data_IF_391361036532
#
_entry.id   IF_391361036532
#
_cell.length_a   1.000
_cell.length_b   1.000
_cell.length_c   1.000
_cell.angle_alpha   90.00
_cell.angle_beta   90.00
_cell.angle_gamma   90.00
#
_symmetry.space_group_name_H-M   'P 1'
#
loop_
_entity.id
_entity.type
_entity.pdbx_description
1 polymer ?
#
# COMPACT_ATOMS: atom_id res chain seq x y z
N UNK A 1 18.37 3.63 6.00
CA UNK A 1 18.44 3.12 4.38
C UNK A 1 17.62 2.11 3.52
N UNK A 2 16.88 2.46 2.70
CA UNK A 2 16.00 1.89 1.99
C UNK A 2 16.12 0.06 2.46
N UNK A 3 17.76 0.09 2.15
CA UNK A 3 18.20 -1.10 1.96
C UNK A 3 18.21 -2.39 3.34
N UNK A 4 17.68 -1.60 4.51
CA UNK A 4 17.11 -2.37 5.31
C UNK A 4 15.46 -2.53 5.82
N UNK A 5 14.77 -1.90 4.68
CA UNK A 5 13.44 -1.76 4.95
C UNK A 5 12.64 -3.02 3.77
N UNK A 6 11.77 -3.43 4.78
CA UNK A 6 11.06 -4.69 3.87
C UNK A 6 9.58 -4.13 4.19
N UNK A 7 8.76 -3.84 2.72
CA UNK A 7 7.68 -4.04 2.84
C UNK A 7 6.56 -4.92 2.66
N UNK A 8 5.82 -5.67 3.54
CA UNK A 8 4.80 -6.34 3.70
C UNK A 8 3.84 -5.97 3.31
N UNK A 9 3.42 -6.61 2.36
CA UNK A 9 1.85 -5.93 1.70
C UNK A 9 0.89 -7.26 1.25
N UNK A 10 -0.10 -7.28 1.59
CA UNK A 10 -1.65 -8.25 0.94
C UNK A 10 -2.72 -7.93 0.83
N UNK A 11 -3.74 -8.96 0.75
CA UNK A 11 -5.37 -9.10 1.24
C UNK A 11 -5.10 -8.02 2.58
N UNK A 12 -6.50 -7.34 2.66
CA UNK A 12 -7.11 -6.86 3.97
C UNK A 12 -8.21 -7.87 4.41
N UNK A 13 -8.32 -9.10 3.84
CA UNK A 13 -8.79 -10.19 4.41
C UNK A 13 -8.09 -11.04 4.40
N UNK A 14 -7.01 -11.53 5.89
CA UNK A 14 -6.16 -12.67 5.43
C UNK A 14 -7.01 -13.82 5.98
N UNK A 15 -5.61 -14.31 4.95
CA UNK A 15 -6.58 -16.14 5.28
C UNK A 15 -5.30 -15.99 6.91
N UNK A 16 -5.89 -17.48 7.74
CA UNK A 16 -4.98 -18.40 8.87
C UNK A 16 -3.81 -18.15 7.98
N UNK A 17 -3.34 -18.49 6.76
CA UNK A 17 -2.28 -18.80 6.48
C UNK A 17 -1.32 -17.77 6.13
N UNK A 18 -1.76 -16.43 5.77
CA UNK A 18 -1.40 -15.25 5.25
C UNK A 18 -0.93 -14.40 6.31
N UNK A 19 -1.47 -14.87 7.34
CA UNK A 19 -1.28 -14.39 8.88
C UNK A 19 -0.33 -14.80 8.99
N UNK A 20 0.03 -16.03 9.61
CA UNK A 20 1.03 -17.11 9.75
C UNK A 20 2.41 -16.85 9.50
N UNK A 21 2.62 -16.83 8.09
CA UNK A 21 3.58 -16.64 6.94
C UNK A 21 3.56 -15.11 7.30
N UNK A 22 3.18 -14.18 7.08
CA UNK A 22 3.45 -12.89 7.58
C UNK A 22 4.02 -12.91 9.15
N UNK A 23 3.42 -13.03 10.03
CA UNK A 23 3.92 -13.15 11.20
C UNK A 23 5.66 -13.70 11.27
N UNK A 24 6.14 -15.11 10.89
CA UNK A 24 7.12 -15.51 10.46
C UNK A 24 8.05 -14.63 9.82
N UNK A 25 7.71 -14.26 8.56
CA UNK A 25 8.45 -12.89 8.12
C UNK A 25 8.67 -11.55 8.38
N UNK A 26 7.94 -11.22 9.25
CA UNK A 26 8.21 -9.60 9.88
C UNK A 26 8.84 -10.13 10.79
N UNK A 27 8.62 -11.28 12.00
CA UNK A 27 9.62 -11.08 13.01
C UNK A 27 10.82 -11.72 12.61
N UNK A 28 10.97 -12.38 11.74
CA UNK A 28 12.65 -12.79 11.17
C UNK A 28 12.91 -11.94 10.38
N UNK A 29 12.59 -11.10 9.73
CA UNK A 29 13.36 -9.27 10.06
C UNK A 29 13.53 -8.67 10.38
N UNK A 30 12.76 -8.55 11.79
CA UNK A 30 13.22 -7.57 12.81
C UNK A 30 14.36 -8.13 13.72
N UNK A 31 14.56 -9.17 13.74
CA UNK A 31 15.02 -9.88 14.47
C UNK A 31 16.88 -9.98 14.03
N UNK A 32 16.62 -9.84 12.22
CA UNK A 32 17.89 -9.87 11.60
C UNK A 32 18.34 -8.28 11.04
N UNK A 33 17.90 -7.19 12.25
CA UNK A 33 18.05 -5.98 11.93
C UNK A 33 16.85 -4.86 11.02
N UNK A 34 16.20 -5.70 9.98
CA UNK A 34 15.27 -4.88 9.36
C UNK A 34 13.80 -4.25 9.85
N UNK A 35 13.76 -3.11 9.14
CA UNK A 35 12.22 -2.77 9.54
C UNK A 35 11.12 -3.05 8.29
N UNK A 36 10.50 -3.49 9.80
CA UNK A 36 9.11 -3.79 8.52
C UNK A 36 8.25 -2.89 7.83
N UNK A 37 7.97 -2.22 6.87
CA UNK A 37 7.32 -1.20 6.11
C UNK A 37 5.91 -1.80 5.37
N UNK A 38 4.58 -1.23 6.16
CA UNK A 38 3.57 -1.67 5.92
C UNK A 38 2.67 -0.28 5.82
N UNK A 39 1.20 -0.66 5.36
CA UNK A 39 0.01 0.18 5.53
C UNK A 39 -0.81 0.67 6.25
N UNK A 40 -0.77 -0.02 7.82
CA UNK A 40 -1.67 -0.20 8.62
C UNK A 40 -3.03 -0.86 8.11
N UNK A 41 -3.38 -1.43 7.10
CA UNK A 41 -4.61 -1.37 6.64
C UNK A 41 -4.97 -2.75 7.49
N UNK A 42 -6.33 -3.49 7.47
CA UNK A 42 -6.45 -4.85 7.73
C UNK A 42 -5.69 -6.05 7.10
N UNK A 43 -5.65 -7.02 7.63
CA UNK A 43 -4.93 -8.17 7.02
C UNK A 43 -3.84 -8.24 7.17
N UNK A 44 -2.88 -8.23 6.00
CA UNK A 44 -1.86 -8.69 5.99
C UNK A 44 -0.68 -7.65 6.94
N UNK A 45 -0.97 -6.46 6.47
CA UNK A 45 -0.42 -4.99 6.87
C UNK A 45 -0.37 -4.69 8.37
N UNK A 46 -1.69 -5.37 8.79
CA UNK A 46 -1.97 -5.37 10.59
C UNK A 46 -1.47 -6.43 11.40
N UNK A 47 -0.72 -7.78 10.49
CA UNK A 47 -0.46 -8.86 10.94
C UNK A 47 1.09 -8.87 11.22
N UNK A 48 1.89 -7.62 9.60
CA UNK A 48 3.16 -7.56 9.82
C UNK A 48 3.50 -6.74 10.98
N UNK A 49 2.91 -5.33 11.31
CA UNK A 49 2.90 -4.69 11.96
C UNK A 49 3.12 -5.42 13.79
N UNK A 50 2.11 -6.13 13.76
CA UNK A 50 1.77 -6.66 15.08
C UNK A 50 3.31 -8.08 15.60
N UNK A 51 3.54 -8.22 14.36
CA UNK A 51 4.56 -9.21 14.13
C UNK A 51 6.29 -8.74 15.13
N UNK A 52 6.63 -7.60 13.84
CA UNK A 52 7.91 -6.67 14.07
C UNK A 52 7.74 -6.12 15.58
N UNK A 53 6.38 -5.67 16.12
CA UNK A 53 6.48 -5.00 17.52
C UNK A 53 6.60 -5.83 18.44
N UNK A 54 6.31 -7.68 18.51
CA UNK A 54 6.51 -8.51 19.16
C UNK A 54 7.65 -9.17 19.03
N UNK A 55 8.44 -9.45 17.87
CA UNK A 55 9.95 -9.72 17.91
C UNK A 55 10.55 -9.03 18.53
N UNK A 56 11.51 -10.11 19.10
CA UNK A 56 12.29 -9.52 20.13
C UNK A 56 13.46 -9.38 18.81
N UNK A 57 14.21 -7.92 20.41
CA UNK A 57 15.12 -6.99 19.53
C UNK A 57 16.21 -8.02 19.21
N UNK A 58 17.47 -7.33 17.95
CA UNK A 58 18.09 -8.54 17.59
C UNK A 58 18.90 -8.12 18.66
N UNK A 59 20.04 -9.57 18.59
CA UNK A 59 21.48 -9.52 19.32
C UNK A 59 22.08 -7.67 19.58
N UNK A 60 22.81 -7.03 20.61
CA UNK A 60 23.64 -5.89 20.39
C UNK A 60 24.63 -6.17 20.22
N UNK A 61 25.17 -7.05 19.20
CA UNK A 61 26.55 -7.43 18.49
C UNK A 61 25.98 -7.45 17.05
N UNK A 62 24.51 -6.99 16.81
CA UNK A 62 24.20 -6.90 15.54
C UNK A 62 24.84 -5.37 15.05
N UNK A 63 25.87 -5.19 14.15
CA UNK A 63 26.75 -4.08 14.12
C UNK A 63 25.39 -3.53 13.15
N UNK A 64 25.21 -2.28 13.79
CA UNK A 64 24.89 -1.25 13.01
C UNK A 64 23.07 -0.74 13.12
N UNK A 65 23.21 -1.20 14.37
CA UNK A 65 21.06 -0.74 15.01
C UNK A 65 20.98 0.80 15.12
N UNK A 66 21.63 1.55 15.27
CA UNK A 66 21.71 2.90 16.46
C UNK A 66 20.75 3.19 15.35
N UNK A 67 19.37 3.43 15.77
CA UNK A 67 17.66 4.08 15.01
C UNK A 67 17.17 3.41 14.16
N UNK A 68 17.02 2.42 13.97
CA UNK A 68 16.64 1.42 13.09
C UNK A 68 14.85 0.96 13.64
N UNK A 69 13.86 1.48 13.29
CA UNK A 69 12.72 1.07 14.24
C UNK A 69 11.94 -0.18 13.47
N UNK A 70 11.74 -0.88 14.70
CA UNK A 70 10.59 -2.55 14.08
C UNK A 70 10.00 -2.35 12.75
N UNK A 71 9.26 -0.99 13.27
CA UNK A 71 8.01 -0.91 11.91
C UNK A 71 8.04 1.00 11.68
N UNK A 72 7.39 0.36 10.45
CA UNK A 72 7.19 1.85 9.47
C UNK A 72 5.43 1.52 9.30
N UNK A 73 4.63 2.43 9.49
CA UNK A 73 3.00 2.51 9.07
C UNK A 73 2.92 3.69 8.30
N UNK A 74 2.99 3.38 7.03
CA UNK A 74 2.84 4.77 5.76
C UNK A 74 0.98 4.59 5.82
N UNK A 75 0.85 5.82 6.42
CA UNK A 75 -0.91 5.80 6.32
C UNK A 75 -1.10 6.91 4.93
N UNK A 76 -2.80 6.90 4.75
CA UNK A 76 -3.44 7.03 3.59
C UNK A 76 -3.92 8.51 4.03
N UNK A 77 -4.31 8.84 5.53
CA UNK A 77 -4.70 9.90 5.96
C UNK A 77 -3.70 11.11 6.63
N UNK A 78 -4.51 11.90 7.45
CA UNK A 78 -3.75 12.57 7.81
C UNK A 78 -3.19 11.96 9.57
N UNK A 79 -1.97 12.03 10.06
CA UNK A 79 -1.63 11.25 11.16
C UNK A 79 -2.04 11.75 12.44
N UNK A 80 -3.49 12.72 12.48
CA UNK A 80 -4.37 13.73 13.47
C UNK A 80 -5.21 11.99 13.95
N UNK A 81 -5.95 11.60 12.92
CA UNK A 81 -6.62 10.04 12.87
C UNK A 81 -6.77 9.02 12.47
N UNK A 82 -6.55 7.95 13.35
CA UNK A 82 -6.12 6.98 12.53
C UNK A 82 -6.94 6.16 11.94
N UNK A 83 -6.52 5.52 10.91
CA UNK A 83 -7.43 4.85 10.30
C UNK A 83 -6.76 3.21 9.56
N UNK A 84 -7.61 1.92 9.55
CA UNK A 84 -9.09 2.21 10.42
C UNK A 84 -9.15 1.94 11.77
N UNK A 85 -10.16 2.62 12.14
CA UNK A 85 -10.52 2.72 13.47
C UNK A 85 -9.92 1.32 13.94
N UNK A 86 -10.35 0.18 13.97
CA UNK A 86 -10.39 -1.05 14.89
C UNK A 86 -8.47 -1.66 14.93
N UNK A 87 -8.23 -0.60 14.70
CA UNK A 87 -6.51 -0.64 14.43
C UNK A 87 -5.30 1.06 14.77
N UNK A 88 -6.72 1.72 15.73
CA UNK A 88 -5.90 2.50 16.04
C UNK A 88 -5.05 2.10 17.60
N UNK A 89 -5.40 0.92 18.38
CA UNK A 89 -3.92 0.60 19.55
C UNK A 89 -3.25 -0.06 18.67
N UNK A 90 -3.26 -0.71 17.66
CA UNK A 90 -1.92 -0.88 17.04
C UNK A 90 -1.44 0.62 16.54
N UNK A 91 -1.89 1.14 15.90
CA UNK A 91 -1.24 2.42 15.03
C UNK A 91 -0.47 3.50 16.31
N UNK A 92 -1.15 3.22 17.67
CA UNK A 92 -0.68 3.86 18.79
C UNK A 92 0.94 3.29 19.18
N UNK A 93 1.08 1.67 18.85
CA UNK A 93 1.93 1.16 19.37
C UNK A 93 3.23 1.02 18.50
N UNK A 94 2.92 1.42 17.19
CA UNK A 94 3.77 1.43 15.94
C UNK A 94 4.52 2.71 16.44
N UNK A 95 3.35 4.14 16.69
CA UNK A 95 4.07 5.27 16.66
C UNK A 95 4.70 5.43 17.75
N UNK A 96 5.02 4.55 19.02
CA UNK A 96 5.25 4.67 20.15
C UNK A 96 6.67 3.76 20.15
N UNK A 97 6.60 2.64 19.34
CA UNK A 97 7.89 1.79 18.85
C UNK A 97 8.69 1.71 18.04
N UNK A 98 8.35 2.50 16.91
CA UNK A 98 8.86 2.89 15.61
C UNK A 98 8.35 4.23 15.07
N UNK A 99 7.71 3.90 13.67
CA UNK A 99 7.06 5.32 12.96
C UNK A 99 6.24 5.49 12.29
N UNK A 100 4.96 6.25 12.36
CA UNK A 100 4.50 6.54 11.17
C UNK A 100 4.58 7.93 10.17
N UNK A 101 4.13 7.68 8.97
CA UNK A 101 4.32 8.33 8.16
C UNK A 101 3.20 8.61 7.05
N UNK A 102 2.71 9.75 6.99
CA UNK A 102 1.97 10.53 5.50
C UNK A 102 2.53 11.58 4.96
N UNK A 103 2.02 11.44 3.32
CA UNK A 103 1.59 12.78 2.47
C UNK A 103 1.00 13.90 2.67
N UNK A 104 -0.16 13.33 3.40
CA UNK A 104 -1.50 14.16 3.66
C UNK A 104 -1.43 14.85 5.08
N UNK A 105 -1.70 16.19 4.87
CA UNK A 105 -1.66 17.16 5.65
C UNK A 105 -3.06 16.78 7.07
N UNK A 106 -2.87 16.82 8.40
CA UNK A 106 -3.73 17.14 9.47
C UNK A 106 -5.32 16.91 8.78
N UNK A 107 -6.48 17.05 9.59
CA UNK A 107 -7.66 16.39 9.19
C UNK A 107 -7.96 15.80 8.04
N UNK A 108 -6.71 15.60 6.47
CA UNK A 108 -7.49 14.97 5.24
C UNK A 108 -7.80 13.19 5.90
N UNK A 109 -9.17 12.91 5.48
CA UNK A 109 -9.49 11.94 5.70
C UNK A 109 -9.27 10.44 4.48
N UNK A 110 -9.05 9.46 5.04
CA UNK A 110 -8.31 8.42 3.70
C UNK A 110 -9.49 8.12 3.36
N UNK A 111 -9.40 7.89 1.34
CA UNK A 111 -10.16 7.88 0.49
C UNK A 111 -9.27 7.04 -0.08
N UNK A 112 -10.09 5.78 -1.08
CA UNK A 112 -9.86 5.02 -1.61
C UNK A 112 -9.08 5.32 -3.07
N UNK A 113 -8.62 6.33 -3.62
CA UNK A 113 -8.05 6.58 -4.44
C UNK A 113 -6.56 7.16 -3.67
N UNK A 114 -6.55 7.48 -1.97
CA UNK A 114 -5.50 8.37 -1.48
C UNK A 114 -4.58 6.81 -1.10
N UNK A 115 -5.52 5.42 -0.48
CA UNK A 115 -4.83 3.80 -0.87
C UNK A 115 -3.84 4.34 -1.68
N UNK A 116 -4.41 4.02 -3.06
CA UNK A 116 -3.84 3.56 -4.21
C UNK A 116 -2.13 4.38 -4.29
N UNK A 117 -2.46 5.62 -4.25
CA UNK A 117 -1.15 6.97 -3.86
C UNK A 117 -0.59 6.54 -3.70
N UNK A 118 -0.96 6.07 -1.70
CA UNK A 118 -0.05 5.85 -0.51
C UNK A 118 1.03 4.62 -0.83
N UNK A 119 0.36 3.58 -1.94
CA UNK A 119 1.44 2.25 -1.85
C UNK A 119 2.93 2.61 -2.54
N UNK A 120 2.85 3.83 -3.74
CA UNK A 120 4.11 4.15 -4.20
C UNK A 120 5.01 4.90 -3.03
N UNK A 121 4.69 5.27 -1.83
CA UNK A 121 5.80 5.63 -0.82
C UNK A 121 5.97 4.40 -0.02
N UNK A 122 4.78 3.37 -0.01
CA UNK A 122 5.32 2.32 0.74
C UNK A 122 6.24 1.67 0.08
N UNK A 123 6.38 1.49 -1.31
CA UNK A 123 7.65 0.89 -2.41
C UNK A 123 8.62 1.74 -2.24
N UNK A 124 8.38 3.41 -2.14
CA UNK A 124 9.68 3.84 -2.27
C UNK A 124 10.58 3.67 -1.21
N UNK A 125 9.80 3.81 -0.65
CA UNK A 125 10.68 3.62 1.47
C UNK A 125 11.40 2.53 1.46
N UNK A 126 10.44 1.49 1.24
CA UNK A 126 11.47 -0.42 0.73
C UNK A 126 12.45 -0.77 0.17
N UNK A 127 12.99 -1.30 0.29
CA UNK A 127 14.20 -2.24 -0.17
C UNK A 127 14.00 -3.32 -1.33
N UNK A 128 12.84 -3.64 -0.57
CA UNK A 128 12.43 -4.86 -1.27
C UNK A 128 10.73 -4.71 -1.03
N UNK A 129 10.09 -5.90 -1.78
CA UNK A 129 8.30 -5.29 -1.23
C UNK A 129 7.95 -6.83 -1.30
N UNK A 130 7.42 -7.80 -0.24
CA UNK A 130 6.91 -9.42 -0.27
C UNK A 130 5.51 -9.32 -0.13
N UNK A 131 4.94 -9.43 -1.11
CA UNK A 131 3.91 -10.01 -1.23
C UNK A 131 3.06 -10.66 -0.82
N UNK A 132 2.24 -11.37 0.40
CA UNK A 132 1.81 -12.52 1.33
C UNK A 132 0.42 -13.08 0.85
N UNK A 133 -0.51 -12.20 0.44
CA UNK A 133 -1.54 -12.98 -0.48
C UNK A 133 -2.10 -11.67 -1.13
N UNK A 134 -2.55 -11.84 -2.11
CA UNK A 134 -3.53 -11.17 -3.05
C UNK A 134 -4.21 -11.58 -3.64
N UNK A 135 -5.91 -11.46 -3.91
CA UNK A 135 -6.86 -11.40 -4.84
C UNK A 135 -6.20 -10.93 -6.33
N UNK A 136 -7.24 -12.04 -7.11
CA UNK A 136 -6.97 -11.44 -8.73
C UNK A 136 -7.20 -9.32 -9.03
N UNK A 137 -7.65 -8.61 -8.03
CA UNK A 137 -7.73 -7.16 -8.37
C UNK A 137 -7.43 -6.74 -6.71
N UNK A 138 -6.50 -6.89 -6.22
CA UNK A 138 -5.81 -6.67 -5.46
C UNK A 138 -4.74 -5.19 -5.26
N UNK A 139 -5.04 -4.41 -4.08
CA UNK A 139 -4.14 -3.02 -4.17
C UNK A 139 -2.52 -3.52 -3.87
N UNK A 140 -2.35 -4.64 -2.97
CA UNK A 140 -0.80 -4.98 -2.85
C UNK A 140 -0.62 -5.14 -4.48
N UNK A 141 -0.63 -5.64 -5.59
CA UNK A 141 -0.35 -5.73 -6.96
C UNK A 141 -0.18 -4.39 -7.27
N UNK A 142 -1.03 -3.10 -6.99
CA UNK A 142 -0.45 -2.16 -7.13
C UNK A 142 1.16 -1.74 -6.48
N UNK A 143 1.11 -1.73 -5.25
CA UNK A 143 2.52 -1.80 -4.32
C UNK A 143 3.41 -2.52 -4.99
N UNK A 144 3.39 -3.73 -5.71
CA UNK A 144 4.59 -4.41 -6.61
C UNK A 144 4.68 -3.86 -7.98
N UNK A 145 3.09 -3.27 -8.21
CA UNK A 145 3.80 -2.28 -9.77
C UNK A 145 4.62 -1.12 -9.67
N UNK A 146 4.23 -0.77 -8.09
CA UNK A 146 5.56 0.51 -8.04
C UNK A 146 6.89 0.15 -7.71
N UNK A 147 6.74 -1.04 -7.24
CA UNK A 147 7.93 -1.24 -6.53
C UNK A 147 8.67 -1.86 -7.96
N UNK A 148 8.47 -2.73 -8.69
CA UNK A 148 8.93 -3.14 -10.34
C UNK A 148 9.48 -1.84 -10.97
N UNK A 149 8.51 -0.95 -11.26
CA UNK A 149 8.84 0.54 -11.72
C UNK A 149 10.20 1.45 -10.95
N UNK A 150 10.58 1.20 -9.82
CA UNK A 150 11.95 1.42 -8.97
C UNK A 150 12.84 0.77 -8.86
N UNK A 151 12.80 -0.63 -9.68
CA UNK A 151 13.79 -1.56 -9.62
C UNK A 151 14.10 -1.97 -8.30
N UNK A 152 12.61 -2.20 -7.47
CA UNK A 152 13.06 -2.90 -6.14
C UNK A 152 12.88 -4.20 -6.69
N UNK A 153 13.41 -5.07 -5.43
CA UNK A 153 12.49 -6.09 -5.92
C UNK A 153 11.16 -6.48 -5.07
N UNK A 154 10.66 -7.95 -5.57
CA UNK A 154 9.22 -8.16 -5.37
C UNK A 154 9.42 -9.81 -4.99
N UNK A 155 9.23 -9.98 -3.69
CA UNK A 155 9.01 -11.40 -2.85
C UNK A 155 7.21 -11.78 -3.57
N UNK A 156 7.27 -12.90 -3.79
CA UNK A 156 5.80 -13.12 -3.81
C UNK A 156 5.43 -14.75 -3.06
N UNK A 157 4.71 -14.80 -2.46
CA UNK A 157 4.01 -16.15 -1.30
C UNK A 157 3.71 -16.95 -2.14
N UNK A 158 3.91 -18.34 -2.25
CA UNK A 158 2.36 -19.09 -3.28
C UNK A 158 1.86 -19.27 -1.80
N UNK A 159 0.46 -19.76 -2.70
CA UNK A 159 -0.95 -20.63 -1.67
C UNK A 159 -1.27 -21.17 -2.25
N UNK A 160 -2.73 -22.05 -1.86
CA UNK A 160 -3.31 -23.01 -2.52
C UNK A 160 -3.86 -22.52 -3.71
N UNK A 161 -3.61 -23.03 -5.28
CA UNK A 161 -4.15 -22.75 -6.04
C UNK A 161 -5.72 -22.54 -6.34
N UNK A 162 -6.46 -23.78 -5.36
CA UNK A 162 -7.93 -23.14 -5.24
C UNK A 162 -7.99 -22.18 -4.61
N UNK A 163 -7.32 -21.38 -3.60
CA UNK A 163 -7.87 -20.27 -2.69
C UNK A 163 -7.91 -19.04 -3.88
N UNK A 164 -8.95 -18.17 -3.63
CA UNK A 164 -8.79 -16.77 -4.39
C UNK A 164 -7.98 -15.77 -3.76
N UNK A 165 -7.47 -16.01 -2.37
CA UNK A 165 -6.64 -14.70 -1.67
C UNK A 165 -4.97 -15.16 -2.39
N UNK A 166 -5.07 -15.97 -3.26
CA UNK A 166 -3.88 -16.39 -3.78
C UNK A 166 -3.59 -16.44 -4.77
N UNK A 167 -4.51 -16.16 -5.50
CA UNK A 167 -4.65 -15.59 -7.27
C UNK A 167 -3.70 -14.45 -7.88
N UNK A 168 -4.19 -13.52 -7.44
CA UNK A 168 -2.90 -12.16 -7.58
C UNK A 168 -1.72 -12.94 -7.58
N UNK A 169 -1.41 -13.08 -6.34
CA UNK A 169 0.20 -13.90 -6.20
C UNK A 169 0.81 -14.98 -7.47
N UNK A 170 0.06 -15.70 -7.43
CA UNK A 170 -0.02 -16.96 -9.02
C UNK A 170 -0.13 -15.66 -10.42
N UNK A 171 -0.42 -15.13 -10.53
CA UNK A 171 -1.01 -13.51 -11.34
C UNK A 171 0.94 -12.90 -11.64
N UNK A 172 1.27 -12.86 -10.24
CA UNK A 172 2.38 -12.02 -10.52
C UNK A 172 3.71 -12.46 -10.68
N UNK A 173 3.53 -13.70 -10.70
CA UNK A 173 4.67 -14.58 -10.58
C UNK A 173 4.68 -15.69 -11.51
N UNK A 174 3.75 -15.52 -12.82
CA UNK A 174 3.71 -15.31 -14.14
C UNK A 174 3.67 -14.82 -15.07
N UNK A 175 3.38 -13.65 -14.68
CA UNK A 175 3.36 -12.39 -15.43
C UNK A 175 4.48 -10.93 -14.63
N UNK A 176 5.15 -11.20 -14.63
CA UNK A 176 6.52 -10.53 -13.70
C UNK A 176 7.43 -10.56 -13.13
N UNK A 177 8.68 -10.22 -13.14
CA UNK A 177 9.73 -10.91 -12.73
C UNK A 177 10.18 -11.33 -11.00
N UNK A 178 8.31 -11.27 -10.64
CA UNK A 178 8.23 -11.31 -9.35
C UNK A 178 9.62 -12.06 -8.82
N UNK A 179 9.70 -13.17 -7.47
CA UNK A 179 10.39 -13.85 -7.43
C UNK A 179 9.34 -14.77 -6.18
N UNK A 180 9.44 -15.70 -6.34
CA UNK A 180 8.82 -17.01 -5.17
C UNK A 180 9.39 -16.81 -3.91
N UNK A 181 8.77 -16.63 -3.10
CA UNK A 181 9.21 -16.93 -1.56
C UNK A 181 8.36 -17.94 -0.97
N UNK A 182 9.58 -18.77 -0.03
CA UNK A 182 8.83 -19.78 0.60
C UNK A 182 9.28 -19.84 1.89
N UNK A 183 10.28 -19.04 2.01
CA UNK A 183 10.91 -19.07 3.76
C UNK A 183 10.74 -17.63 3.83
N UNK A 184 11.25 -17.41 5.21
CA UNK A 184 11.15 -15.95 5.78
C UNK A 184 13.15 -15.78 5.63
N UNK A 185 13.62 -16.59 5.42
CA UNK A 185 15.35 -16.49 5.02
C UNK A 185 14.84 -16.04 3.49
N UNK A 186 13.90 -16.32 2.61
CA UNK A 186 14.10 -15.98 1.61
C UNK A 186 13.45 -14.82 1.02
N UNK A 187 12.58 -14.25 2.23
CA UNK A 187 11.85 -13.28 2.25
C UNK A 187 12.81 -11.53 2.66
N UNK A 188 13.68 -12.12 3.56
CA UNK A 188 14.93 -11.24 3.83
C UNK A 188 15.91 -11.08 3.37
N UNK A 189 16.31 -12.01 2.33
CA UNK A 189 17.07 -12.13 1.07
C UNK A 189 17.11 -11.28 0.10
N UNK A 190 15.58 -10.69 -0.38
CA UNK A 190 15.63 -10.30 -1.17
C UNK A 190 16.00 -8.31 -0.73
N UNK A 191 16.26 -7.93 0.11
CA UNK A 191 16.81 -6.86 0.84
C UNK A 191 18.39 -6.82 0.07
N UNK A 192 19.20 -7.64 0.39
CA UNK A 192 20.52 -8.21 -0.19
C UNK A 192 20.99 -8.32 -1.57
N UNK A 193 19.63 -8.12 -2.13
CA UNK A 193 19.94 -7.81 -3.99
C UNK A 193 19.84 -7.00 -4.14
N UNK A 194 20.82 -6.22 -4.87
CA UNK A 194 20.46 -4.70 -5.42
C UNK A 194 19.52 -4.83 -6.66
N UNK A 195 19.65 -3.53 -7.22
CA UNK A 195 18.52 -3.46 -8.39
C UNK A 195 18.92 -4.38 -9.20
N UNK A 196 17.58 -4.67 -9.90
CA UNK A 196 17.94 -6.78 -10.56
C UNK A 196 18.35 -5.81 -11.47
N UNK A 197 19.82 -6.41 -11.99
CA UNK A 197 20.69 -6.50 -13.11
C UNK A 197 19.99 -7.13 -14.30
N UNK A 198 19.45 -6.98 -15.19
CA UNK A 198 18.77 -7.69 -15.75
C UNK A 198 20.14 -8.55 -16.89
N UNK A 199 20.13 -9.75 -16.35
CA UNK A 199 21.46 -10.67 -16.47
C UNK A 199 20.77 -11.65 -17.28
N UNK A 200 20.18 -11.69 -18.13
CA UNK A 200 19.89 -12.82 -19.47
C UNK A 200 19.20 -14.56 -18.83
N UNK A 201 18.41 -14.52 -19.61
CA UNK A 201 17.96 -15.57 -19.85
C UNK A 201 16.56 -15.74 -20.31
N UNK A 202 16.61 -15.81 -21.79
CA UNK A 202 15.15 -15.54 -22.89
C UNK A 202 14.02 -16.04 -22.38
N UNK A 203 13.39 -14.87 -21.56
CA UNK A 203 11.33 -15.97 -22.01
C UNK A 203 11.29 -14.52 -22.50
N UNK A 204 9.92 -14.91 -23.82
CA UNK A 204 9.50 -13.74 -24.88
C UNK A 204 8.62 -13.09 -24.22
N UNK A 205 8.55 -12.07 -24.71
CA UNK A 205 8.11 -10.88 -24.60
C UNK A 205 6.65 -10.81 -25.33
N UNK A 206 5.86 -11.97 -25.09
CA UNK A 206 4.38 -12.07 -25.38
C UNK A 206 3.44 -10.55 -24.84
N UNK A 207 3.52 -9.24 -25.72
CA UNK A 207 2.60 -8.31 -25.52
C UNK A 207 1.11 -8.88 -26.07
N UNK A 208 0.82 -9.50 -25.00
CA UNK A 208 -0.86 -10.10 -24.72
C UNK A 208 -1.18 -8.55 -24.10
N UNK A 209 -2.19 -7.59 -25.21
CA UNK A 209 -2.47 -6.86 -24.59
C UNK A 209 -3.44 -7.24 -23.76
N UNK A 210 -3.70 -6.56 -22.48
CA UNK A 210 -4.89 -7.14 -21.69
C UNK A 210 -5.79 -6.75 -22.34
N UNK A 211 -7.55 -7.35 -22.16
CA UNK A 211 -8.43 -7.14 -22.49
C UNK A 211 -8.56 -5.70 -21.89
N UNK A 212 -9.02 -4.69 -22.74
CA UNK A 212 -9.95 -3.39 -22.43
C UNK A 212 -10.85 -3.56 -21.28
N UNK A 213 -10.05 -3.50 -20.02
CA UNK A 213 -11.89 -3.66 -19.44
C UNK A 213 -12.47 -2.14 -19.90
N UNK A 214 -13.99 -2.20 -19.46
CA UNK A 214 -14.81 -1.16 -20.48
C UNK A 214 -14.08 0.07 -19.55
N UNK A 215 -14.08 0.98 -20.11
CA UNK A 215 -13.90 2.38 -19.39
C UNK A 215 -14.74 3.02 -18.61
N UNK A 216 -13.89 2.75 -17.42
CA UNK A 216 -15.17 3.82 -16.49
C UNK A 216 -14.93 4.88 -16.08
N UNK A 217 -16.39 5.86 -16.10
CA UNK A 217 -16.54 7.40 -16.22
C UNK A 217 -15.16 8.03 -15.76
N UNK A 218 -14.66 7.16 -14.62
CA UNK A 218 -13.40 8.27 -13.88
C UNK A 218 -11.77 7.83 -14.61
N UNK A 219 -11.97 6.84 -15.46
CA UNK A 219 -10.82 7.03 -16.51
C UNK A 219 -10.40 7.91 -17.35
N UNK A 220 -9.29 8.71 -16.92
CA UNK A 220 -9.18 10.09 -17.47
C UNK A 220 -9.46 11.14 -16.66
N UNK A 221 -9.71 10.76 -15.53
CA UNK A 221 -9.18 11.75 -14.33
C UNK A 221 -8.01 12.37 -14.04
N UNK A 222 -7.70 13.95 -13.83
CA UNK A 222 -6.42 13.93 -13.13
C UNK A 222 -6.50 13.69 -11.76
N UNK A 223 -5.24 13.73 -11.40
CA UNK A 223 -5.28 13.11 -9.70
C UNK A 223 -5.44 14.21 -8.82
N UNK A 224 -5.76 15.77 -9.07
CA UNK A 224 -6.67 16.34 -8.42
C UNK A 224 -8.36 15.96 -8.27
N UNK A 225 -8.76 15.78 -9.87
CA UNK A 225 -10.36 15.37 -10.00
C UNK A 225 -10.60 14.00 -9.40
N UNK A 226 -9.54 13.11 -9.38
CA UNK A 226 -9.97 12.20 -8.47
C UNK A 226 -9.86 12.61 -7.16
N UNK A 227 -9.32 12.92 -6.88
CA UNK A 227 -9.59 13.27 -5.12
C UNK A 227 -10.83 13.98 -4.94
N UNK A 228 -10.80 15.16 -5.66
CA UNK A 228 -12.14 15.85 -5.39
C UNK A 228 -13.16 14.83 -5.51
N UNK A 229 -13.43 13.98 -6.67
CA UNK A 229 -14.46 13.06 -6.99
C UNK A 229 -14.43 12.16 -5.55
N UNK A 230 -13.61 11.53 -5.01
CA UNK A 230 -13.63 11.19 -4.08
C UNK A 230 -14.26 11.27 -2.84
N UNK A 231 -13.84 12.85 -2.57
CA UNK A 231 -14.11 13.43 -1.16
C UNK A 231 -15.56 13.85 -1.79
N UNK A 232 -16.31 13.19 -2.55
CA UNK A 232 -17.72 13.69 -2.28
C UNK A 232 -18.68 12.96 -2.01
N UNK A 233 -19.19 13.41 -0.98
CA UNK A 233 -20.54 12.33 -0.61
C UNK A 233 -21.72 11.78 -1.45
N UNK A 234 -22.07 10.39 -2.03
CA UNK A 234 -23.09 9.70 -2.51
C UNK A 234 -24.31 10.00 -2.31
N UNK A 235 -24.71 10.57 -1.26
CA UNK A 235 -26.40 10.72 -0.36
C UNK A 235 -26.31 12.10 -0.08
N UNK A 236 -25.67 12.81 0.46
CA UNK A 236 -26.10 14.05 1.02
C UNK A 236 -24.53 15.18 0.66
N UNK A 237 -25.71 16.03 -0.28
CA UNK A 237 -24.80 17.18 -0.03
C UNK A 237 -23.96 18.03 0.76
N UNK A 238 -22.71 18.42 0.58
CA UNK A 238 -22.12 19.05 1.71
C UNK A 238 -21.29 19.93 0.90
N UNK A 239 -21.04 21.62 1.96
CA UNK A 239 -20.28 22.60 1.75
C UNK A 239 -18.58 22.46 0.88
N UNK A 240 -18.28 23.28 0.01
CA UNK A 240 -17.37 22.73 -0.09
C UNK A 240 -16.22 22.81 0.10
N UNK A 241 -15.98 23.61 1.72
CA UNK A 241 -14.73 23.44 2.55
C UNK A 241 -14.80 22.38 3.14
N UNK A 242 -15.75 21.51 3.17
CA UNK A 242 -15.62 19.79 3.84
C UNK A 242 -15.01 19.18 2.97
N UNK A 243 -14.92 19.26 1.26
CA UNK A 243 -14.74 18.68 0.07
C UNK A 243 -13.22 19.03 0.41
N UNK A 244 -12.63 20.41 0.34
CA UNK A 244 -11.46 20.97 0.76
C UNK A 244 -10.59 20.54 1.81
N UNK A 245 -11.14 19.85 2.41
CA UNK A 245 -10.43 19.59 4.08
C UNK A 245 -10.22 18.13 3.73
N UNK A 246 -11.29 17.41 2.96
CA UNK A 246 -11.47 15.88 2.69
C UNK A 246 -10.74 15.44 1.58
N UNK A 247 -10.74 16.35 0.41
CA UNK A 247 -9.46 16.24 -1.03
C UNK A 247 -8.40 16.44 -0.24
N UNK A 248 -7.89 17.52 0.53
CA UNK A 248 -6.18 17.49 1.31
C UNK A 248 -5.91 19.20 0.19
N UNK A 249 -6.65 19.96 -0.53
CA UNK A 249 -6.02 20.34 -1.80
C UNK A 249 -6.84 21.73 -1.60
N UNK A 250 -6.04 22.85 -2.06
CA UNK A 250 -6.28 24.47 -1.71
C UNK A 250 -7.90 24.50 -2.58
N UNK A 251 -8.54 25.63 -1.77
CA UNK A 251 -10.08 25.88 -2.45
C UNK A 251 -9.94 26.12 -3.93
N UNK A 252 -9.20 26.69 -4.43
CA UNK A 252 -9.28 27.30 -5.64
C UNK A 252 -8.95 25.87 -6.54
N UNK A 253 -8.44 25.07 -6.61
CA UNK A 253 -8.34 24.36 -7.11
C UNK A 253 -9.31 22.75 -6.89
N UNK A 254 -10.01 22.90 -5.68
CA UNK A 254 -11.11 22.19 -5.38
C UNK A 254 -12.53 22.66 -6.18
N UNK A 255 -12.64 23.86 -6.04
CA UNK A 255 -13.27 24.84 -7.64
C UNK A 255 -13.07 24.07 -8.88
N UNK A 256 -11.77 24.55 -9.18
CA UNK A 256 -11.85 24.30 -10.39
C UNK A 256 -12.37 22.44 -10.76
N UNK A 257 -11.68 21.68 -10.24
CA UNK A 257 -12.11 20.28 -10.37
C UNK A 257 -13.52 20.29 -10.24
N UNK A 258 -14.77 20.94 -9.44
CA UNK A 258 -15.67 20.65 -8.87
C UNK A 258 -16.51 20.93 -10.60
N UNK A 259 -16.12 21.96 -11.03
CA UNK A 259 -16.61 23.11 -12.23
C UNK A 259 -16.57 21.55 -13.56
N UNK A 260 -15.32 20.70 -13.71
CA UNK A 260 -15.35 20.23 -14.37
C UNK A 260 -15.83 18.66 -14.22
N UNK A 261 -15.84 18.44 -13.00
CA UNK A 261 -16.42 16.97 -12.73
C UNK A 261 -18.28 17.42 -13.26
N UNK A 262 -18.66 18.25 -12.79
CA UNK A 262 -20.14 18.65 -12.50
C UNK A 262 -20.30 18.79 -14.83
N UNK A 263 -19.64 19.43 -15.11
CA UNK A 263 -19.50 19.03 -16.99
C UNK A 263 -19.61 17.70 -17.17
N UNK A 264 -18.61 16.45 -16.52
CA UNK A 264 -18.45 15.64 -16.76
C UNK A 264 -19.76 14.26 -16.31
N UNK A 265 -20.97 15.36 -15.99
CA UNK A 265 -21.32 14.24 -14.80
C UNK A 265 -21.54 13.35 -13.99
N UNK A 266 -20.43 13.97 -13.07
CA UNK A 266 -19.42 13.13 -11.65
C UNK A 266 -19.71 13.94 -10.85
N UNK A 267 -20.09 15.18 -10.63
CA UNK A 267 -20.52 15.86 -9.94
C UNK A 267 -21.78 16.82 -9.86
N UNK A 268 -22.32 16.84 -8.90
CA UNK A 268 -24.00 17.70 -8.90
C UNK A 268 -23.51 18.90 -7.82
N UNK A 269 -24.18 19.79 -8.11
CA UNK A 269 -24.58 20.80 -7.27
C UNK A 269 -25.47 20.86 -6.47
N UNK A 270 -26.15 21.39 -5.31
CA UNK A 270 -27.63 21.35 -5.21
C UNK A 270 -27.08 22.74 -4.10
N UNK A 271 -27.79 23.81 -4.48
CA UNK A 271 -27.82 25.19 -4.17
C UNK A 271 -26.13 25.11 -3.88
N UNK A 272 -25.41 25.59 -3.18
CA UNK A 272 -24.27 25.78 -2.36
C UNK A 272 -23.34 24.67 -1.45
N UNK A 273 -23.86 23.47 -2.10
CA UNK A 273 -23.51 22.15 -1.93
C UNK A 273 -23.29 21.19 -2.73
N UNK A 274 -22.41 20.49 -2.52
CA UNK A 274 -22.04 19.29 -3.72
C UNK A 274 -22.45 17.87 -3.15
N UNK A 275 -22.72 17.26 -4.21
CA UNK A 275 -22.54 15.55 -3.96
C UNK A 275 -21.98 14.97 -5.30
N UNK A 276 -21.81 13.55 -5.26
CA UNK A 276 -21.46 12.82 -6.41
C UNK A 276 -22.56 12.83 -7.42
N UNK A 277 -22.62 12.69 -8.83
CA UNK A 277 -23.29 13.08 -9.76
C UNK A 277 -24.24 11.54 -10.02
#
# INVERSE_FOLDING_TARGET
PADRMLAVVGSREATAYGRTVTARCAAHAVQQGACVISGGAYGIDGAAHRAALQAPAAPEDAADRDGVPPTVAVLAGGLDRFYPAGHEDLLRAVMAAGLLVSEMPPGASPTRYRFLQRNRVIAALAGAVLVVEARWRSGAQNTAGHAFGLGREVGVVPGPVTSPSSAGCHRLLQESPARLVTTEQEALALLGQGPARSGGAGGRTSTRAAPESAARPTDGLTMEEALVHEALPLRQAVPVDRITVSAGLALPTVLACLSRLQRAGLAERVEDRWRRG
#
